data_IF_009256516148
#
_entry.id   IF_009256516148
#
_cell.length_a   1.000
_cell.length_b   1.000
_cell.length_c   1.000
_cell.angle_alpha   90.00
_cell.angle_beta   90.00
_cell.angle_gamma   90.00
#
_symmetry.space_group_name_H-M   'P 1'
#
loop_
_entity.id
_entity.type
_entity.pdbx_description
1 polymer ?
#
# COMPACT_ATOMS: atom_id res chain seq x y z
N UNK A 1 -37.65 -7.52 27.67
CA UNK A 1 -36.76 -6.63 27.49
C UNK A 1 -36.11 -6.29 26.04
N UNK A 2 -36.32 -7.37 25.53
CA UNK A 2 -35.82 -6.82 24.08
C UNK A 2 -36.10 -5.59 23.06
N UNK A 3 -37.47 -5.74 23.39
CA UNK A 3 -38.15 -4.18 22.59
C UNK A 3 -37.48 -2.61 23.23
N UNK A 4 -37.16 -3.09 24.40
CA UNK A 4 -36.87 -1.76 24.94
C UNK A 4 -35.66 -1.35 24.70
N UNK A 5 -34.75 -2.39 24.57
CA UNK A 5 -33.47 -2.60 23.62
C UNK A 5 -33.61 -1.97 22.42
N UNK A 6 -34.08 -2.09 21.51
CA UNK A 6 -34.91 -1.92 20.33
C UNK A 6 -34.78 -0.40 20.56
N UNK A 7 -35.86 -0.03 21.20
CA UNK A 7 -35.91 1.60 21.23
C UNK A 7 -35.21 2.77 21.45
N UNK A 8 -34.66 1.99 22.44
CA UNK A 8 -33.27 2.66 23.14
C UNK A 8 -31.90 3.19 22.14
N UNK A 9 -31.78 1.83 21.17
CA UNK A 9 -31.13 2.02 19.53
C UNK A 9 -31.47 2.45 18.42
N UNK A 10 -32.86 2.92 18.51
CA UNK A 10 -33.51 3.78 17.62
C UNK A 10 -33.56 5.23 17.62
N UNK A 11 -33.19 5.63 19.21
CA UNK A 11 -32.94 6.93 19.88
C UNK A 11 -31.55 7.20 19.46
N UNK A 12 -30.53 6.27 20.04
CA UNK A 12 -29.31 6.28 19.31
C UNK A 12 -28.87 6.65 17.99
N UNK A 13 -29.69 5.81 16.37
CA UNK A 13 -29.68 6.16 15.64
C UNK A 13 -30.37 7.65 15.18
N UNK A 14 -30.96 7.85 15.39
CA UNK A 14 -31.63 9.15 15.00
C UNK A 14 -30.56 10.60 16.13
N UNK A 15 -30.36 10.08 16.91
CA UNK A 15 -29.16 10.87 17.44
C UNK A 15 -27.94 11.57 17.02
N UNK A 16 -27.38 10.35 16.08
CA UNK A 16 -26.26 10.06 15.11
C UNK A 16 -26.61 10.84 13.80
N UNK A 17 -27.59 10.45 12.98
CA UNK A 17 -27.77 11.07 12.32
C UNK A 17 -28.27 12.34 12.10
N UNK A 18 -28.70 12.92 13.27
CA UNK A 18 -29.03 14.36 13.74
C UNK A 18 -27.46 15.13 13.48
N UNK A 19 -26.51 14.37 13.61
CA UNK A 19 -25.09 14.69 13.78
C UNK A 19 -24.33 14.78 12.55
N UNK A 20 -25.10 14.32 11.57
CA UNK A 20 -24.66 14.33 10.31
C UNK A 20 -23.91 15.63 9.50
N UNK A 21 -24.59 16.26 9.47
CA UNK A 21 -24.42 18.36 9.73
C UNK A 21 -23.47 18.83 10.04
N UNK A 22 -23.16 18.20 11.27
CA UNK A 22 -21.75 19.16 11.91
C UNK A 22 -20.53 18.15 11.68
N UNK A 23 -21.09 16.67 11.46
CA UNK A 23 -19.86 16.42 11.20
C UNK A 23 -19.36 16.70 9.51
N UNK A 24 -20.23 17.43 8.52
CA UNK A 24 -20.01 17.04 7.22
C UNK A 24 -19.47 18.53 7.31
N UNK A 25 -20.09 19.80 7.69
CA UNK A 25 -19.25 20.95 8.26
C UNK A 25 -17.51 20.74 8.77
N UNK A 26 -17.96 19.85 9.17
CA UNK A 26 -16.01 19.89 9.86
C UNK A 26 -14.92 19.60 8.61
N UNK A 27 -15.58 19.23 7.46
CA UNK A 27 -15.13 18.51 5.67
C UNK A 27 -13.72 17.57 6.02
N UNK A 28 -13.45 17.04 7.26
CA UNK A 28 -12.53 16.11 7.24
C UNK A 28 -13.38 14.15 6.80
N UNK A 29 -12.53 14.38 5.82
CA UNK A 29 -13.08 12.97 5.75
C UNK A 29 -12.75 12.19 6.02
N UNK A 30 -12.05 11.88 6.96
CA UNK A 30 -12.27 10.38 7.90
C UNK A 30 -13.16 10.46 8.95
N UNK A 31 -13.10 11.96 9.18
CA UNK A 31 -14.44 11.98 10.41
C UNK A 31 -15.52 11.55 9.84
N UNK A 32 -15.95 11.87 8.36
CA UNK A 32 -17.26 11.26 7.80
C UNK A 32 -17.10 9.86 7.53
N UNK A 33 -15.98 9.49 6.89
CA UNK A 33 -16.21 7.87 6.99
C UNK A 33 -16.33 7.15 8.01
N UNK A 34 -16.00 7.59 9.57
CA UNK A 34 -16.12 7.62 10.65
C UNK A 34 -17.63 7.14 10.88
N UNK A 35 -18.42 8.54 10.81
CA UNK A 35 -19.51 8.88 11.05
C UNK A 35 -20.53 7.87 10.37
N UNK A 36 -20.16 7.40 8.34
CA UNK A 36 -20.87 6.76 7.98
C UNK A 36 -20.89 4.99 8.54
N UNK A 37 -19.56 4.51 8.95
CA UNK A 37 -19.51 3.43 9.90
C UNK A 37 -20.29 3.30 10.57
N UNK A 38 -20.53 3.89 11.56
CA UNK A 38 -21.35 4.60 12.74
C UNK A 38 -22.60 4.15 12.60
N UNK A 39 -22.93 5.10 11.55
CA UNK A 39 -24.75 4.90 11.04
C UNK A 39 -24.67 3.19 10.78
N UNK A 40 -24.59 2.67 9.73
CA UNK A 40 -24.44 1.74 9.93
C UNK A 40 -24.41 -0.06 10.49
N UNK A 41 -23.47 0.53 11.15
CA UNK A 41 -23.21 -0.36 12.74
C UNK A 41 -24.65 -0.24 13.50
N UNK A 42 -24.84 1.11 13.50
CA UNK A 42 -26.36 1.33 14.60
C UNK A 42 -27.66 0.48 13.51
N UNK A 43 -27.55 0.78 12.71
CA UNK A 43 -28.63 0.18 11.42
C UNK A 43 -28.59 -1.20 11.62
N UNK A 44 -27.35 -1.97 11.23
CA UNK A 44 -27.38 -3.37 11.52
C UNK A 44 -27.81 -4.24 12.62
N UNK A 45 -27.12 -2.86 13.69
CA UNK A 45 -27.92 -3.65 15.15
C UNK A 45 -29.37 -3.58 15.39
N UNK A 46 -29.77 -2.40 14.66
CA UNK A 46 -31.32 -2.29 14.74
C UNK A 46 -32.01 -3.65 14.55
N UNK A 47 -31.81 -3.48 12.74
CA UNK A 47 -31.93 -4.99 12.12
C UNK A 47 -31.99 -6.49 12.45
N UNK A 48 -30.76 -6.67 13.75
CA UNK A 48 -31.02 -7.69 14.22
C UNK A 48 -31.41 -7.90 15.37
N UNK A 49 -32.04 -6.59 16.33
CA UNK A 49 -32.94 -6.74 17.24
C UNK A 49 -34.37 -7.12 17.00
N UNK A 50 -34.69 -6.29 15.70
CA UNK A 50 -35.91 -6.25 14.89
C UNK A 50 -36.11 -7.73 14.87
N UNK A 51 -35.15 -8.53 14.28
CA UNK A 51 -35.60 -9.88 13.95
C UNK A 51 -36.26 -10.64 15.30
N UNK A 52 -35.11 -10.33 16.14
CA UNK A 52 -35.37 -10.95 17.52
C UNK A 52 -36.75 -10.46 18.53
N UNK A 53 -37.15 -9.41 18.35
CA UNK A 53 -38.35 -9.00 18.62
C UNK A 53 -39.61 -9.75 17.80
N UNK A 54 -39.46 -9.48 16.59
CA UNK A 54 -40.80 -9.97 15.11
C UNK A 54 -40.47 -11.91 15.85
N UNK A 55 -39.14 -12.40 16.22
CA UNK A 55 -39.24 -13.81 16.68
C UNK A 55 -40.52 -13.77 17.97
N UNK A 56 -39.89 -13.11 19.17
CA UNK A 56 -40.94 -13.17 20.49
C UNK A 56 -42.24 -12.68 19.95
N UNK A 57 -42.88 -12.12 19.24
CA UNK A 57 -44.00 -11.64 18.89
C UNK A 57 -44.75 -12.65 18.35
N UNK A 58 -44.03 -13.51 17.03
CA UNK A 58 -44.67 -14.65 16.43
C UNK A 58 -44.79 -15.63 17.63
N UNK A 59 -43.93 -15.85 18.82
CA UNK A 59 -44.02 -16.91 19.28
C UNK A 59 -45.54 -16.72 20.68
N UNK A 60 -45.81 -15.31 20.73
CA UNK A 60 -46.94 -14.97 21.81
C UNK A 60 -48.42 -15.18 21.05
N UNK A 61 -48.56 -15.30 19.76
CA UNK A 61 -49.43 -15.62 18.63
C UNK A 61 -49.75 -13.78 18.51
N UNK A 62 -49.27 -13.28 18.16
CA UNK A 62 -50.23 -11.97 17.96
C UNK A 62 -49.94 -12.19 16.59
N UNK A 63 -51.33 -10.96 16.26
CA UNK A 63 -51.57 -10.70 14.99
C UNK A 63 -50.51 -10.62 13.89
N UNK A 64 -50.52 -11.13 12.27
CA UNK A 64 -49.80 -10.77 11.76
C UNK A 64 -49.33 -9.61 11.27
N UNK A 65 -50.88 -9.04 11.03
CA UNK A 65 -51.07 -7.68 9.92
C UNK A 65 -50.52 -6.89 11.22
N UNK A 66 -50.81 -6.70 12.46
CA UNK A 66 -49.69 -5.83 13.27
C UNK A 66 -47.98 -6.36 13.68
N UNK A 67 -47.88 -7.39 13.04
CA UNK A 67 -46.19 -7.59 13.08
C UNK A 67 -45.65 -6.89 11.63
N UNK A 68 -46.10 -6.90 10.75
CA UNK A 68 -45.89 -6.47 9.46
C UNK A 68 -46.00 -4.82 9.42
N UNK A 69 -47.24 -4.45 10.09
CA UNK A 69 -47.02 -3.04 10.17
C UNK A 69 -46.31 -2.55 10.86
N UNK A 70 -45.64 -2.94 12.27
CA UNK A 70 -44.12 -2.89 13.37
C UNK A 70 -43.12 -2.71 12.02
N UNK A 71 -43.18 -4.18 11.79
CA UNK A 71 -42.00 -4.04 10.59
C UNK A 71 -41.39 -3.11 9.79
N UNK A 72 -42.75 -3.23 8.92
CA UNK A 72 -42.33 -1.82 7.87
C UNK A 72 -42.14 -0.80 8.47
N UNK A 73 -42.74 0.14 9.36
CA UNK A 73 -42.37 0.95 10.32
C UNK A 73 -41.05 1.44 10.48
N UNK A 74 -40.30 0.28 10.90
CA UNK A 74 -38.65 -0.08 11.16
C UNK A 74 -37.88 0.25 10.26
N UNK A 75 -38.17 -0.38 8.87
CA UNK A 75 -37.78 -0.74 7.65
C UNK A 75 -37.65 0.81 7.39
N UNK A 76 -38.65 1.80 7.15
CA UNK A 76 -38.73 3.03 7.06
C UNK A 76 -37.07 3.85 7.52
N UNK A 77 -37.65 3.63 8.83
CA UNK A 77 -36.72 4.13 9.44
C UNK A 77 -35.09 3.97 9.25
N UNK A 78 -34.72 2.90 9.14
CA UNK A 78 -34.02 2.75 8.35
C UNK A 78 -33.48 2.90 6.58
N UNK A 79 -34.21 2.86 6.51
CA UNK A 79 -34.15 3.05 4.85
C UNK A 79 -33.89 4.70 4.74
N UNK A 80 -34.51 5.71 5.81
CA UNK A 80 -34.03 7.49 6.05
C UNK A 80 -32.47 6.85 6.59
N UNK A 81 -32.40 6.37 7.20
CA UNK A 81 -30.64 6.45 7.39
C UNK A 81 -29.61 5.80 6.65
N UNK A 82 -30.11 5.12 5.94
CA UNK A 82 -29.31 4.34 4.94
C UNK A 82 -29.10 5.58 3.45
N UNK A 83 -30.00 6.25 3.13
CA UNK A 83 -30.07 7.52 2.19
C UNK A 83 -28.85 8.59 2.80
N UNK A 84 -29.19 8.56 3.96
CA UNK A 84 -28.33 9.94 4.46
C UNK A 84 -26.87 9.28 3.91
N UNK A 85 -26.46 7.96 4.64
CA UNK A 85 -25.27 7.47 4.55
C UNK A 85 -25.04 7.38 3.21
N UNK A 86 -26.08 7.10 1.97
CA UNK A 86 -25.39 7.36 0.74
C UNK A 86 -25.08 8.60 0.09
N UNK A 87 -25.64 9.50 0.58
CA UNK A 87 -25.43 11.16 0.42
C UNK A 87 -24.21 11.30 0.82
N UNK A 88 -23.87 11.03 2.08
CA UNK A 88 -22.48 11.40 2.20
C UNK A 88 -21.32 10.97 1.85
N UNK A 89 -21.77 9.43 1.11
CA UNK A 89 -20.33 8.43 0.19
C UNK A 89 -20.84 9.05 -1.04
N UNK A 90 -21.42 9.62 -1.51
CA UNK A 90 -21.44 10.70 -2.40
C UNK A 90 -20.51 11.89 -2.63
N UNK A 91 -20.73 12.27 -1.35
CA UNK A 91 -20.07 13.28 -1.14
C UNK A 91 -18.82 13.10 -0.61
N UNK A 92 -18.48 12.03 -0.52
CA UNK A 92 -16.60 11.69 -0.34
C UNK A 92 -16.19 11.25 -1.56
N UNK A 93 -17.07 10.71 -2.47
CA UNK A 93 -16.36 10.64 -4.17
C UNK A 93 -16.38 11.59 -4.67
N UNK A 94 -16.86 12.57 -4.12
CA UNK A 94 -16.86 14.13 -4.98
C UNK A 94 -15.81 14.89 -4.82
N UNK A 95 -15.09 14.81 -3.36
CA UNK A 95 -14.42 15.48 -2.97
C UNK A 95 -12.87 14.93 -3.10
N UNK A 96 -13.34 13.21 -3.55
CA UNK A 96 -11.82 12.20 -3.94
C UNK A 96 -11.41 13.21 -5.43
N UNK A 97 -12.62 12.86 -6.85
CA UNK A 97 -12.94 13.18 -7.60
C UNK A 97 -11.97 14.86 -7.89
N UNK A 98 -12.06 15.63 -7.08
CA UNK A 98 -11.71 17.17 -7.12
C UNK A 98 -10.62 16.92 -6.75
N UNK A 99 -9.91 16.57 -5.66
CA UNK A 99 -8.57 16.28 -5.29
C UNK A 99 -7.76 15.62 -6.87
N UNK A 100 -8.16 14.71 -7.43
CA UNK A 100 -7.93 14.12 -8.78
C UNK A 100 -7.44 15.38 -9.85
N UNK A 101 -8.90 15.84 -9.48
CA UNK A 101 -8.67 16.66 -10.89
C UNK A 101 -7.94 17.81 -10.53
N UNK A 102 -7.90 18.63 -9.88
CA UNK A 102 -7.03 19.43 -9.19
C UNK A 102 -5.08 18.88 -9.73
N UNK A 103 -4.92 17.91 -9.40
CA UNK A 103 -3.65 17.41 -9.77
C UNK A 103 -3.57 16.92 -11.10
N UNK A 104 -4.72 16.58 -11.64
CA UNK A 104 -4.59 16.26 -13.55
C UNK A 104 -4.52 17.89 -14.34
N UNK A 105 -5.07 18.72 -13.67
CA UNK A 105 -4.98 20.18 -14.38
C UNK A 105 -3.72 20.84 -13.69
N UNK A 106 -2.98 20.44 -12.24
CA UNK A 106 -1.25 21.18 -12.47
C UNK A 106 -0.65 20.18 -13.17
N UNK A 107 -0.65 19.11 -13.61
CA UNK A 107 0.29 17.96 -14.57
C UNK A 107 -0.30 18.65 -16.10
N UNK A 108 -1.29 19.39 -16.64
CA UNK A 108 -1.48 20.09 -17.57
C UNK A 108 -0.72 21.28 -17.59
N UNK A 109 -1.34 21.85 -16.94
CA UNK A 109 -0.65 23.13 -16.87
C UNK A 109 1.33 23.16 -16.92
N UNK A 110 1.96 22.26 -16.08
CA UNK A 110 3.18 21.86 -16.22
C UNK A 110 3.80 21.36 -17.81
N UNK A 111 2.75 20.37 -17.91
CA UNK A 111 3.38 20.13 -19.71
C UNK A 111 2.96 20.93 -20.36
N UNK A 112 2.12 22.08 -20.34
CA UNK A 112 1.84 23.05 -21.20
C UNK A 112 2.63 24.00 -21.25
N UNK A 113 3.41 24.40 -19.94
CA UNK A 113 4.78 25.24 -19.44
C UNK A 113 6.13 24.81 -20.12
N UNK A 114 5.80 23.47 -20.03
CA UNK A 114 7.36 22.85 -21.06
C UNK A 114 7.35 23.28 -22.53
N UNK A 115 5.84 23.25 -23.07
CA UNK A 115 5.82 22.89 -24.86
C UNK A 115 6.07 24.44 -25.09
N UNK A 116 5.07 25.38 -24.01
CA UNK A 116 5.75 26.65 -24.18
C UNK A 116 7.13 27.14 -24.42
N UNK A 117 7.95 27.16 -23.42
CA UNK A 117 9.36 27.04 -23.49
C UNK A 117 10.12 26.09 -24.37
N UNK A 118 9.61 24.76 -24.45
CA UNK A 118 10.41 24.24 -25.66
C UNK A 118 10.30 25.26 -27.20
N UNK A 119 8.32 25.88 -27.23
CA UNK A 119 8.32 26.56 -28.72
C UNK A 119 9.39 27.92 -28.73
N UNK A 120 9.28 28.61 -27.49
CA UNK A 120 10.22 30.05 -27.32
C UNK A 120 11.50 29.94 -27.94
N UNK A 121 12.01 28.27 -27.55
CA UNK A 121 13.49 28.10 -27.85
C UNK A 121 13.80 27.20 -29.26
N UNK A 122 13.00 27.01 -29.61
CA UNK A 122 12.86 26.42 -31.18
C UNK A 122 12.47 27.97 -32.34
N UNK A 123 11.72 28.64 -31.57
CA UNK A 123 11.49 30.09 -32.47
C UNK A 123 13.00 31.06 -32.54
N UNK A 124 13.55 30.89 -31.54
CA UNK A 124 14.47 31.61 -31.00
C UNK A 124 16.28 31.08 -32.02
N UNK A 125 16.15 29.72 -31.81
CA UNK A 125 16.91 29.12 -33.19
C UNK A 125 16.78 28.95 -34.35
N UNK A 126 15.22 29.26 -34.15
CA UNK A 126 15.14 29.82 -36.24
C UNK A 126 15.11 31.17 -36.47
N UNK A 127 14.83 31.97 -35.84
CA UNK A 127 15.71 33.65 -35.75
C UNK A 127 16.70 33.67 -35.49
N UNK A 128 17.69 33.04 -34.93
CA UNK A 128 19.08 33.22 -35.03
C UNK A 128 19.95 32.54 -36.17
N UNK A 129 19.06 31.70 -36.94
CA UNK A 129 19.57 31.15 -38.25
C UNK A 129 18.71 31.69 -39.29
N UNK A 130 17.34 32.50 -39.36
CA UNK A 130 17.42 33.65 -40.28
C UNK A 130 18.93 34.77 -40.78
N UNK A 131 18.65 35.19 -39.04
CA UNK A 131 19.82 36.35 -38.80
C UNK A 131 21.50 36.18 -39.34
N UNK A 132 21.79 34.70 -38.87
CA UNK A 132 23.16 34.48 -39.41
C UNK A 132 22.52 34.12 -41.15
N UNK A 133 22.14 33.51 -41.26
CA UNK A 133 21.44 33.88 -43.05
C UNK A 133 21.86 35.34 -43.66
N UNK A 134 21.05 35.99 -43.14
CA UNK A 134 20.71 37.61 -43.29
C UNK A 134 22.21 38.13 -43.12
N UNK A 135 23.29 38.27 -42.59
CA UNK A 135 24.34 38.63 -42.44
C UNK A 135 25.41 38.09 -43.68
N UNK A 136 24.84 36.96 -44.45
CA UNK A 136 25.97 36.46 -45.23
C UNK A 136 25.61 37.04 -46.41
N UNK A 137 25.66 38.61 -46.61
CA UNK A 137 26.07 38.95 -47.91
C UNK A 137 27.59 39.38 -47.78
N UNK A 138 28.44 39.27 -46.31
CA UNK A 138 29.85 39.95 -46.50
C UNK A 138 30.29 38.00 -45.93
N UNK A 139 31.45 37.77 -46.37
CA UNK A 139 31.48 36.65 -46.05
C UNK A 139 32.20 36.21 -44.83
N UNK A 140 31.95 35.40 -44.09
CA UNK A 140 32.55 34.90 -43.13
C UNK A 140 31.70 33.88 -42.44
N UNK A 141 30.51 32.98 -42.84
CA UNK A 141 29.50 31.97 -42.10
C UNK A 141 30.19 30.63 -41.30
N UNK A 142 31.02 30.08 -42.30
CA UNK A 142 31.80 29.22 -41.87
C UNK A 142 32.51 29.16 -40.69
N UNK A 143 33.73 30.01 -40.48
CA UNK A 143 34.23 30.31 -39.17
C UNK A 143 33.28 30.68 -38.12
N UNK A 144 31.99 31.66 -38.07
CA UNK A 144 31.36 31.74 -36.90
C UNK A 144 30.34 30.63 -36.79
N UNK A 145 30.22 29.80 -37.42
CA UNK A 145 29.36 28.75 -37.17
C UNK A 145 29.92 27.36 -36.56
N UNK A 146 31.62 27.47 -37.17
CA UNK A 146 32.44 26.81 -36.82
C UNK A 146 32.92 27.11 -35.41
N UNK A 147 33.04 28.31 -34.80
CA UNK A 147 33.36 28.98 -33.46
C UNK A 147 32.75 28.37 -32.30
N UNK A 148 31.21 28.82 -33.19
CA UNK A 148 29.95 28.73 -31.80
C UNK A 148 29.95 27.30 -31.87
N UNK A 149 29.58 26.66 -33.12
CA UNK A 149 30.05 25.04 -32.70
C UNK A 149 30.91 24.68 -31.69
N UNK A 150 32.03 25.34 -31.72
CA UNK A 150 33.34 24.89 -31.09
C UNK A 150 33.40 25.08 -29.50
N UNK A 151 32.65 26.52 -28.83
CA UNK A 151 31.95 26.55 -28.24
C UNK A 151 31.20 25.74 -27.40
N UNK A 152 30.01 25.45 -27.99
CA UNK A 152 29.00 24.41 -27.09
C UNK A 152 29.46 23.08 -27.49
N UNK A 153 30.46 22.49 -28.12
CA UNK A 153 31.29 21.08 -27.62
C UNK A 153 31.54 21.43 -26.64
N UNK A 154 32.48 22.60 -26.35
CA UNK A 154 33.42 22.72 -24.91
C UNK A 154 32.67 22.76 -24.13
N UNK A 155 32.09 24.00 -23.93
CA UNK A 155 30.94 24.27 -22.94
C UNK A 155 29.95 22.77 -22.44
N UNK A 156 29.21 22.14 -23.12
CA UNK A 156 28.74 21.36 -23.28
C UNK A 156 29.07 19.82 -23.58
N UNK A 157 29.33 19.75 -24.84
CA UNK A 157 30.10 18.51 -25.43
C UNK A 157 31.03 17.69 -24.68
N UNK A 158 30.79 17.64 -23.21
CA UNK A 158 31.70 16.56 -22.71
C UNK A 158 30.72 15.14 -22.51
N UNK A 159 31.22 14.70 -23.32
CA UNK A 159 31.08 13.31 -24.08
C UNK A 159 31.67 12.47 -22.65
N UNK A 160 33.23 12.87 -22.78
CA UNK A 160 33.07 11.74 -21.77
C UNK A 160 32.50 11.89 -20.12
N UNK A 161 31.90 13.18 -19.80
CA UNK A 161 31.41 13.06 -18.18
C UNK A 161 30.08 12.35 -19.09
N UNK A 162 29.17 12.69 -20.12
CA UNK A 162 27.72 11.96 -20.31
C UNK A 162 27.62 10.37 -19.99
N UNK A 163 29.52 9.70 -20.89
CA UNK A 163 29.88 8.17 -20.89
C UNK A 163 29.96 7.79 -19.68
N UNK A 164 30.84 8.27 -18.76
CA UNK A 164 31.29 8.27 -17.02
C UNK A 164 29.50 8.43 -16.27
N UNK A 165 28.89 8.62 -16.51
CA UNK A 165 27.58 8.59 -16.02
C UNK A 165 26.52 7.82 -16.29
N UNK A 166 26.98 7.28 -17.74
CA UNK A 166 26.18 6.10 -17.95
C UNK A 166 27.26 4.12 -17.49
N UNK A 167 28.30 4.91 -17.44
CA UNK A 167 28.77 3.73 -16.98
C UNK A 167 29.08 3.48 -15.59
N UNK A 168 28.70 4.86 -14.92
CA UNK A 168 28.62 4.85 -13.38
C UNK A 168 27.38 3.97 -12.91
N UNK A 169 26.48 4.57 -13.91
CA UNK A 169 24.65 3.71 -13.59
C UNK A 169 24.72 2.12 -13.62
N UNK A 170 25.41 1.58 -14.84
CA UNK A 170 25.85 0.23 -14.77
C UNK A 170 26.68 -0.36 -14.13
N UNK A 171 27.25 0.07 -13.14
CA UNK A 171 27.89 -0.29 -12.55
C UNK A 171 27.55 -0.14 -10.95
N UNK A 172 26.07 0.36 -11.19
CA UNK A 172 25.39 0.72 -9.52
C UNK A 172 24.38 0.43 -9.50
N UNK A 173 24.25 -0.80 -10.56
CA UNK A 173 23.04 -1.53 -10.99
C UNK A 173 22.97 -2.54 -9.73
N UNK A 174 21.57 -3.11 -9.06
CA UNK A 174 21.64 -3.75 -7.89
C UNK A 174 21.90 -4.71 -7.83
N UNK A 175 22.95 -5.65 -7.34
CA UNK A 175 23.06 -6.83 -7.21
C UNK A 175 21.75 -7.73 -6.73
N UNK A 176 21.43 -8.82 -7.77
CA UNK A 176 20.00 -9.70 -7.33
C UNK A 176 19.74 -11.23 -7.38
N UNK A 177 20.10 -11.52 -6.16
CA UNK A 177 20.58 -13.31 -5.46
C UNK A 177 19.60 -13.89 -6.13
N UNK A 178 18.03 -13.79 -6.30
CA UNK A 178 17.12 -14.12 -7.01
C UNK A 178 16.47 -14.26 -8.42
N UNK A 179 15.74 -14.93 -9.04
CA UNK A 179 14.52 -14.70 -9.98
C UNK A 179 13.54 -14.09 -9.76
N UNK A 180 13.46 -12.52 -9.04
CA UNK A 180 12.41 -11.60 -8.36
C UNK A 180 12.49 -11.12 -9.81
N UNK A 181 10.77 -11.15 -10.75
CA UNK A 181 10.56 -10.68 -12.14
C UNK A 181 10.42 -9.53 -11.85
N UNK A 182 10.20 -8.75 -11.23
CA UNK A 182 9.97 -7.38 -10.74
C UNK A 182 11.26 -6.56 -10.83
N UNK A 183 12.18 -6.86 -9.91
CA UNK A 183 13.42 -6.36 -9.44
C UNK A 183 14.16 -6.72 -10.74
N UNK A 184 14.42 -7.94 -11.66
CA UNK A 184 14.98 -7.88 -12.62
C UNK A 184 14.07 -6.97 -13.95
N UNK A 185 13.13 -7.03 -13.89
CA UNK A 185 12.75 -6.45 -15.18
C UNK A 185 13.23 -4.09 -14.80
N UNK A 186 13.16 -4.09 -13.62
CA UNK A 186 13.42 -2.85 -13.04
C UNK A 186 14.68 -2.47 -13.82
N UNK A 187 15.89 -3.66 -13.14
CA UNK A 187 17.44 -3.92 -13.79
C UNK A 187 17.17 -3.76 -15.29
N UNK A 188 16.62 -4.38 -15.71
CA UNK A 188 16.83 -5.04 -17.43
C UNK A 188 15.84 -3.25 -18.47
N UNK A 189 15.20 -2.46 -17.43
CA UNK A 189 14.78 -1.15 -17.96
C UNK A 189 15.93 -0.43 -17.81
N UNK A 190 16.88 -0.50 -16.85
CA UNK A 190 17.80 0.66 -15.94
C UNK A 190 19.13 0.05 -17.28
N UNK A 191 19.25 -0.89 -17.24
CA UNK A 191 20.78 -1.03 -18.46
C UNK A 191 20.21 -1.15 -19.65
N UNK A 192 18.85 -1.38 -20.43
CA UNK A 192 18.84 -0.97 -21.91
C UNK A 192 19.17 0.60 -22.27
N UNK A 193 18.44 1.29 -20.96
CA UNK A 193 18.71 3.09 -21.41
C UNK A 193 19.62 3.06 -21.09
N UNK A 194 21.13 2.38 -20.70
CA UNK A 194 22.63 2.97 -20.31
C UNK A 194 22.75 2.47 -21.81
N UNK A 195 22.75 1.27 -22.35
CA UNK A 195 22.81 0.70 -23.32
C UNK A 195 22.83 1.04 -25.01
N UNK A 196 21.22 2.09 -24.61
CA UNK A 196 20.91 2.69 -26.18
C UNK A 196 21.93 4.35 -25.85
N UNK A 197 21.85 4.58 -25.00
CA UNK A 197 22.49 5.67 -24.62
C UNK A 197 23.82 6.11 -25.33
N UNK A 198 24.37 4.41 -24.96
CA UNK A 198 26.41 4.53 -24.81
C UNK A 198 26.16 3.99 -26.60
N UNK A 199 25.15 3.14 -26.87
CA UNK A 199 24.65 3.00 -28.46
C UNK A 199 25.01 4.20 -29.78
N UNK A 200 24.07 4.90 -29.34
CA UNK A 200 23.77 6.06 -29.82
C UNK A 200 25.43 6.95 -29.76
N UNK A 201 25.86 7.07 -29.23
CA UNK A 201 26.90 7.66 -28.56
C UNK A 201 28.29 7.60 -29.61
N UNK A 202 28.11 5.96 -30.00
CA UNK A 202 29.20 4.96 -31.08
C UNK A 202 30.25 4.87 -29.22
N UNK A 203 30.16 4.79 -28.45
CA UNK A 203 30.94 4.33 -27.39
C UNK A 203 30.59 3.04 -26.69
N UNK A 204 29.53 2.23 -27.03
CA UNK A 204 28.93 1.02 -26.27
C UNK A 204 30.84 -0.42 -26.07
N UNK A 205 31.19 0.09 -27.42
CA UNK A 205 32.47 -0.94 -27.38
C UNK A 205 33.33 -1.03 -26.15
N UNK A 206 33.62 0.71 -25.71
CA UNK A 206 34.36 0.82 -24.48
C UNK A 206 34.34 0.84 -23.44
N UNK A 207 33.08 0.04 -23.03
CA UNK A 207 32.24 -0.37 -22.18
C UNK A 207 32.06 -1.82 -21.74
N UNK A 208 32.32 -2.44 -23.48
CA UNK A 208 32.30 -3.79 -22.90
C UNK A 208 33.03 -4.90 -21.83
N UNK A 209 33.89 -4.35 -21.49
CA UNK A 209 35.09 -5.14 -19.96
C UNK A 209 33.82 -5.26 -18.90
N UNK A 210 33.05 -4.36 -19.05
CA UNK A 210 31.83 -4.20 -17.80
C UNK A 210 30.94 -5.63 -18.26
N UNK A 211 30.57 -5.92 -19.33
CA UNK A 211 29.72 -6.93 -19.25
C UNK A 211 29.34 -8.62 -18.40
N UNK A 212 30.98 -9.07 -17.84
CA UNK A 212 30.94 -9.87 -17.17
C UNK A 212 30.46 -9.85 -15.66
N UNK A 213 31.05 -8.65 -15.35
CA UNK A 213 30.53 -7.86 -13.72
C UNK A 213 29.24 -7.43 -14.06
N UNK A 214 28.42 -7.00 -14.90
CA UNK A 214 27.19 -7.05 -14.63
C UNK A 214 26.30 -8.16 -14.98
N UNK A 215 26.98 -9.13 -15.71
CA UNK A 215 25.85 -10.51 -15.49
C UNK A 215 26.20 -11.13 -14.47
N UNK A 216 27.12 -10.97 -13.85
CA UNK A 216 27.60 -11.30 -12.35
C UNK A 216 26.56 -11.20 -10.94
N UNK A 217 25.58 -9.61 -11.43
CA UNK A 217 24.77 -9.14 -10.53
C UNK A 217 23.41 -9.75 -10.64
N UNK A 218 23.11 -10.99 -11.40
CA UNK A 218 22.23 -11.83 -11.71
C UNK A 218 22.26 -13.17 -11.80
N UNK A 219 23.01 -13.77 -9.99
CA UNK A 219 23.40 -15.16 -10.40
C UNK A 219 21.75 -16.02 -10.22
N UNK A 220 20.79 -15.55 -9.99
CA UNK A 220 19.66 -16.42 -9.80
C UNK A 220 18.87 -16.85 -11.62
N UNK A 221 19.69 -15.83 -12.30
CA UNK A 221 18.94 -16.49 -13.65
C UNK A 221 20.09 -16.55 -14.74
N UNK A 222 21.34 -16.41 -14.16
CA UNK A 222 22.56 -16.15 -15.60
C UNK A 222 22.56 -17.54 -16.06
N UNK A 223 22.29 -19.09 -15.72
CA UNK A 223 21.85 -19.71 -15.92
C UNK A 223 21.21 -19.98 -17.30
N UNK A 224 19.84 -19.70 -17.21
CA UNK A 224 18.84 -19.23 -18.02
C UNK A 224 19.02 -18.24 -19.19
N UNK A 225 19.85 -17.04 -18.94
CA UNK A 225 20.40 -16.25 -19.78
C UNK A 225 21.53 -16.56 -21.15
N UNK A 226 22.52 -17.45 -20.08
CA UNK A 226 23.63 -18.12 -20.75
C UNK A 226 23.51 -19.46 -21.75
N UNK A 227 22.02 -19.81 -20.91
CA UNK A 227 22.06 -21.72 -21.64
C UNK A 227 22.62 -21.81 -22.84
N UNK A 228 22.32 -21.02 -23.78
CA UNK A 228 21.35 -21.67 -25.28
C UNK A 228 22.73 -21.07 -25.96
N UNK A 229 23.73 -20.18 -25.12
CA UNK A 229 25.22 -19.27 -26.29
C UNK A 229 26.71 -20.39 -25.66
N UNK A 230 27.46 -20.88 -26.05
CA UNK A 230 28.37 -21.36 -25.68
C UNK A 230 29.57 -20.06 -25.47
N UNK A 231 29.18 -18.78 -26.55
CA UNK A 231 30.27 -17.97 -26.54
C UNK A 231 30.18 -16.83 -25.47
N UNK A 232 29.00 -16.95 -24.32
CA UNK A 232 28.53 -15.97 -23.26
C UNK A 232 29.55 -15.56 -22.92
N UNK A 233 31.02 -15.58 -22.63
CA UNK A 233 32.06 -15.05 -22.10
C UNK A 233 32.37 -14.02 -22.57
N UNK A 234 32.26 -13.80 -24.22
CA UNK A 234 32.52 -13.13 -25.10
C UNK A 234 31.20 -12.17 -25.21
N UNK A 235 30.55 -11.80 -24.48
CA UNK A 235 28.87 -11.10 -24.74
C UNK A 235 29.54 -9.55 -24.62
N UNK A 236 29.12 -9.02 -25.34
CA UNK A 236 29.09 -7.56 -25.67
C UNK A 236 27.27 -6.80 -24.84
N UNK A 237 27.43 -5.95 -24.60
CA UNK A 237 26.23 -5.22 -23.99
C UNK A 237 25.16 -5.26 -24.56
N UNK A 238 25.08 -5.55 -25.57
CA UNK A 238 23.74 -5.57 -26.83
C UNK A 238 23.37 -7.11 -26.41
N UNK A 239 24.22 -8.53 -26.57
CA UNK A 239 23.58 -9.49 -26.29
C UNK A 239 23.12 -9.88 -24.71
N UNK A 240 23.89 -9.05 -23.92
CA UNK A 240 23.24 -9.08 -22.07
C UNK A 240 21.96 -8.50 -22.08
N UNK A 241 21.87 -7.25 -22.93
CA UNK A 241 20.75 -6.38 -22.68
C UNK A 241 19.46 -7.26 -23.42
N UNK A 242 19.42 -7.47 -24.33
CA UNK A 242 18.58 -8.70 -25.01
C UNK A 242 18.02 -10.10 -24.62
N UNK A 243 19.12 -10.54 -24.06
CA UNK A 243 19.26 -11.45 -23.00
C UNK A 243 17.99 -11.74 -21.85
N UNK A 244 18.52 -10.41 -21.19
CA UNK A 244 17.97 -9.93 -19.94
C UNK A 244 16.49 -9.73 -20.43
N UNK A 245 16.34 -8.40 -21.26
CA UNK A 245 14.49 -7.77 -22.01
C UNK A 245 13.92 -9.50 -22.00
N UNK A 246 14.33 -10.26 -22.75
CA UNK A 246 13.98 -11.70 -23.36
C UNK A 246 13.42 -12.66 -22.29
N UNK A 247 14.11 -12.45 -21.06
CA UNK A 247 13.73 -12.93 -19.86
C UNK A 247 13.06 -12.47 -19.10
N UNK A 248 12.97 -10.79 -19.08
CA UNK A 248 11.66 -10.32 -18.76
C UNK A 248 10.20 -10.58 -19.71
N UNK A 249 10.03 -10.28 -19.95
CA UNK A 249 8.98 -11.03 -21.47
C UNK A 249 8.62 -12.46 -21.52
N UNK A 250 9.78 -13.29 -20.79
CA UNK A 250 8.95 -14.84 -20.48
C UNK A 250 8.42 -14.86 -19.29
N UNK A 251 9.03 -13.59 -17.99
CA UNK A 251 8.31 -13.62 -16.64
C UNK A 251 7.71 -12.88 -16.53
N UNK A 252 6.28 -12.36 -17.27
CA UNK A 252 5.79 -11.07 -16.57
C UNK A 252 5.21 -10.83 -14.97
N UNK A 253 5.35 -9.78 -14.85
CA UNK A 253 4.99 -8.79 -13.66
C UNK A 253 3.11 -8.96 -13.16
N UNK A 254 2.80 -10.23 -12.32
CA UNK A 254 1.29 -10.05 -12.00
C UNK A 254 1.01 -8.96 -11.40
N UNK A 255 0.20 -7.69 -12.04
CA UNK A 255 -0.04 -6.84 -11.20
C UNK A 255 -0.92 -6.88 -9.94
N UNK A 256 -1.73 -8.01 -10.02
CA UNK A 256 -2.96 -7.91 -9.21
C UNK A 256 -2.05 -9.06 -8.04
N UNK A 257 -0.95 -9.40 -7.78
CA UNK A 257 -0.19 -9.30 -6.51
C UNK A 257 0.16 -8.17 -5.97
N UNK A 258 1.14 -7.50 -6.55
CA UNK A 258 1.68 -5.94 -6.12
C UNK A 258 0.72 -5.17 -5.43
N UNK A 259 -0.87 -5.07 -5.38
CA UNK A 259 -1.80 -4.82 -4.50
C UNK A 259 -1.97 -5.57 -4.04
N UNK A 260 -2.26 -6.66 -3.35
CA UNK A 260 -2.22 -7.53 -2.20
C UNK A 260 -1.07 -7.31 -1.32
N UNK A 261 0.34 -7.43 -1.96
CA UNK A 261 1.43 -7.27 -1.05
C UNK A 261 1.94 -5.85 -0.25
N UNK A 262 1.23 -4.31 -0.90
CA UNK A 262 1.15 -3.13 -0.44
C UNK A 262 -0.28 -3.30 0.50
N UNK A 263 -1.43 -3.82 0.67
CA UNK A 263 -2.17 -4.07 1.25
C UNK A 263 -1.62 -5.08 2.99
N UNK A 264 -0.90 -5.93 1.92
CA UNK A 264 0.08 -6.97 3.16
C UNK A 264 0.93 -6.35 3.64
N UNK A 265 1.97 -5.36 3.41
CA UNK A 265 2.49 -4.11 4.35
C UNK A 265 2.16 -3.06 5.17
N UNK A 266 1.48 -2.59 4.44
CA UNK A 266 0.17 -1.90 5.27
C UNK A 266 -0.42 -2.31 6.59
N UNK A 267 -0.76 -3.77 6.53
CA UNK A 267 -0.96 -4.87 7.40
C UNK A 267 0.12 -4.62 8.58
N UNK A 268 1.40 -5.08 7.92
CA UNK A 268 2.48 -5.39 8.85
C UNK A 268 3.04 -4.12 9.45
N UNK A 269 3.15 -2.67 9.09
CA UNK A 269 3.49 -1.44 9.69
C UNK A 269 2.60 -1.41 11.10
N UNK A 270 1.38 -1.73 11.19
CA UNK A 270 0.45 -1.79 12.07
C UNK A 270 0.71 -3.40 13.31
N UNK A 271 1.51 -4.04 12.40
CA UNK A 271 1.72 -4.84 13.38
C UNK A 271 3.08 -4.98 14.48
N UNK A 272 4.14 -3.44 14.06
CA UNK A 272 5.40 -3.15 14.72
C UNK A 272 5.39 -1.85 15.41
N UNK A 273 4.06 -1.40 16.04
CA UNK A 273 3.61 -0.69 17.13
C UNK A 273 4.45 -1.37 18.09
N UNK A 274 5.40 -0.66 18.85
CA UNK A 274 5.79 -1.02 20.02
C UNK A 274 5.19 -0.76 21.43
N UNK A 275 4.09 0.16 21.26
CA UNK A 275 3.37 1.09 21.88
C UNK A 275 2.70 -0.55 22.75
N UNK A 276 1.56 -0.06 24.42
CA UNK A 276 1.53 -1.31 24.58
C UNK A 276 -0.17 -0.82 24.37
N UNK A 277 -0.72 -2.32 24.22
CA UNK A 277 -1.67 -1.98 23.35
C UNK A 277 -3.42 -1.80 24.21
N UNK A 278 -3.11 -1.42 25.58
CA UNK A 278 -3.81 -1.36 26.86
C UNK A 278 -4.08 0.42 26.96
N UNK A 279 -2.44 0.65 27.23
CA UNK A 279 -2.52 2.07 27.55
C UNK A 279 -1.42 2.99 26.81
N UNK A 280 -1.35 2.74 25.84
CA UNK A 280 -0.54 3.16 24.55
C UNK A 280 1.00 3.60 24.39
N UNK A 281 1.42 2.94 25.88
CA UNK A 281 2.78 3.61 26.36
C UNK A 281 3.90 2.74 25.57
N UNK A 282 4.72 2.76 24.81
CA UNK A 282 6.30 2.51 24.63
C UNK A 282 7.05 2.02 25.67
N UNK A 283 7.33 2.21 26.81
CA UNK A 283 8.12 1.84 27.90
C UNK A 283 8.24 0.38 28.11
N UNK A 284 6.99 -0.88 27.73
CA UNK A 284 6.57 -2.08 28.12
C UNK A 284 5.57 -2.67 26.93
N UNK A 285 5.54 -4.35 27.52
CA UNK A 285 4.40 -4.57 26.33
C UNK A 285 3.74 -4.79 27.26
N UNK A 286 2.13 -5.19 26.64
CA UNK A 286 0.96 -5.79 26.98
C UNK A 286 0.88 -6.39 28.43
N UNK A 287 1.36 -7.51 28.63
CA UNK A 287 1.52 -8.20 29.37
C UNK A 287 2.32 -7.88 31.07
N UNK A 288 3.00 -6.45 30.53
CA UNK A 288 3.26 -6.07 31.90
C UNK A 288 3.34 -4.47 32.34
N UNK A 289 1.72 -4.52 31.53
CA UNK A 289 0.83 -2.85 32.05
C UNK A 289 0.38 -3.06 32.97
N UNK A 290 0.79 -2.19 34.30
CA UNK A 290 0.49 -1.24 35.33
C UNK A 290 -0.78 -0.26 35.38
N UNK A 291 -1.01 0.33 34.05
CA UNK A 291 -2.21 1.38 33.99
C UNK A 291 -3.30 0.66 33.75
N UNK A 292 -3.49 -0.34 33.14
CA UNK A 292 -4.73 -1.42 33.14
C UNK A 292 -4.02 -3.13 33.51
N UNK A 293 -4.68 -3.14 34.74
CA UNK A 293 -4.74 -4.15 35.66
C UNK A 293 -6.02 -5.26 35.18
N UNK A 294 -7.01 -4.59 35.37
CA UNK A 294 -8.03 -5.51 35.50
C UNK A 294 -8.23 -6.16 34.29
N UNK A 295 -8.37 -7.77 34.21
CA UNK A 295 -8.37 -9.06 32.93
C UNK A 295 -9.89 -8.60 32.38
N UNK A 296 -10.62 -8.17 32.86
CA UNK A 296 -12.09 -7.79 32.35
C UNK A 296 -11.79 -6.65 31.12
N UNK A 297 -11.13 -5.52 31.78
CA UNK A 297 -10.94 -4.33 30.87
C UNK A 297 -10.07 -4.70 29.66
N UNK A 298 -8.98 -5.76 30.13
CA UNK A 298 -7.96 -5.85 29.03
C UNK A 298 -8.87 -6.57 27.73
N UNK A 299 -9.81 -7.40 28.34
CA UNK A 299 -10.70 -8.35 27.61
C UNK A 299 -11.54 -7.58 26.51
N UNK A 300 -12.29 -6.25 26.92
CA UNK A 300 -12.78 -5.30 26.36
C UNK A 300 -12.24 -4.47 25.77
N UNK A 301 -10.87 -3.96 25.94
CA UNK A 301 -10.00 -3.29 24.86
C UNK A 301 -9.77 -3.72 23.47
N UNK A 302 -9.19 -5.56 23.81
CA UNK A 302 -8.93 -6.57 22.88
C UNK A 302 -10.16 -6.30 22.09
N UNK A 303 -11.26 -6.51 22.56
CA UNK A 303 -12.70 -7.05 21.51
C UNK A 303 -12.79 -5.51 20.69
N UNK A 304 -12.41 -4.38 21.64
CA UNK A 304 -13.03 -3.10 21.20
C UNK A 304 -12.31 -2.80 19.45
N UNK A 305 -10.39 -3.23 20.03
CA UNK A 305 -9.77 -2.76 19.33
C UNK A 305 -10.06 -3.78 17.86
N UNK A 306 -10.52 -5.22 18.05
CA UNK A 306 -10.72 -6.13 17.01
C UNK A 306 -9.43 -7.11 17.13
N UNK A 307 -8.69 -6.91 18.39
CA UNK A 307 -7.60 -7.95 18.21
C UNK A 307 -7.29 -9.18 19.21
N UNK A 308 -6.81 -9.82 18.23
CA UNK A 308 -6.62 -11.26 18.55
C UNK A 308 -6.11 -11.51 20.01
N UNK A 309 -7.12 -12.62 20.73
CA UNK A 309 -6.85 -12.55 22.08
C UNK A 309 -5.50 -13.66 22.14
N UNK A 310 -5.03 -14.24 21.29
CA UNK A 310 -4.17 -15.22 21.66
C UNK A 310 -2.63 -13.89 21.70
N UNK A 311 -2.76 -13.49 20.29
CA UNK A 311 -1.24 -12.66 20.63
C UNK A 311 -1.41 -11.23 20.80
N UNK A 312 -2.69 -11.03 21.00
CA UNK A 312 -3.28 -9.03 20.91
C UNK A 312 -2.01 -8.12 19.70
N UNK A 313 -2.74 -9.23 18.88
CA UNK A 313 -2.15 -8.25 17.39
C UNK A 313 -3.08 -8.76 16.33
N UNK A 314 -3.46 -8.28 15.37
CA UNK A 314 -4.34 -8.40 13.61
C UNK A 314 -5.95 -8.91 14.42
N UNK A 315 -6.60 -9.09 13.64
CA UNK A 315 -7.85 -8.73 13.48
C UNK A 315 -8.79 -10.47 13.15
N UNK A 316 -8.08 -11.58 13.70
CA UNK A 316 -8.41 -13.15 13.42
C UNK A 316 -8.47 -13.58 14.78
N UNK A 317 -9.29 -14.50 14.90
CA UNK A 317 -9.52 -15.70 15.86
C UNK A 317 -8.62 -15.91 16.68
N UNK A 318 -8.60 -16.51 17.59
CA UNK A 318 -7.65 -17.06 18.54
C UNK A 318 -7.22 -18.29 18.04
N UNK A 319 -8.13 -18.85 17.50
CA UNK A 319 -8.52 -20.55 17.13
C UNK A 319 -7.63 -20.62 15.99
N UNK A 320 -7.68 -19.23 15.10
CA UNK A 320 -7.00 -19.17 13.81
C UNK A 320 -5.69 -18.89 13.88
N UNK A 321 -4.87 -18.10 14.79
CA UNK A 321 -3.90 -17.46 15.52
C UNK A 321 -2.69 -18.37 14.56
N UNK A 322 -1.99 -17.55 13.82
CA UNK A 322 -0.89 -18.31 13.44
C UNK A 322 0.61 -18.61 14.66
N UNK A 323 0.23 -17.74 15.89
CA UNK A 323 1.27 -17.85 16.76
C UNK A 323 1.35 -19.26 17.58
N UNK A 324 2.33 -19.73 17.79
CA UNK A 324 2.51 -20.56 18.53
C UNK A 324 2.45 -20.38 19.90
N UNK A 325 2.49 -19.26 20.41
CA UNK A 325 2.06 -18.75 21.83
C UNK A 325 1.22 -19.41 22.90
N UNK A 326 1.14 -19.48 23.60
CA UNK A 326 -0.18 -20.09 24.20
C UNK A 326 0.25 -19.33 26.14
N UNK A 327 -0.63 -19.35 26.69
CA UNK A 327 -0.86 -18.56 28.46
C UNK A 327 0.31 -19.30 29.12
N UNK A 328 0.97 -18.60 29.71
CA UNK A 328 1.81 -18.81 30.66
C UNK A 328 1.62 -19.55 31.75
N UNK A 329 0.12 -19.03 31.96
CA UNK A 329 -0.21 -19.37 33.60
C UNK A 329 -1.29 -20.81 33.23
N UNK A 330 -1.88 -20.82 32.52
CA UNK A 330 -2.79 -22.49 32.25
C UNK A 330 -2.59 -23.08 30.76
N UNK A 331 -1.61 -22.56 30.08
CA UNK A 331 -1.29 -23.47 28.73
C UNK A 331 -2.39 -23.40 28.12
N UNK A 332 -3.66 -22.52 27.81
CA UNK A 332 -4.40 -22.78 26.74
C UNK A 332 -4.68 -21.57 25.97
N UNK A 333 -4.98 -21.13 24.61
CA UNK A 333 -4.77 -20.78 23.92
C UNK A 333 -5.05 -19.35 24.17
N UNK A 334 -5.27 -18.60 24.76
CA UNK A 334 -5.00 -16.85 24.84
C UNK A 334 -3.93 -16.34 25.00
N UNK A 335 -3.34 -14.98 25.45
CA UNK A 335 -2.69 -13.96 25.69
C UNK A 335 -2.71 -13.92 27.56
N UNK A 336 -1.15 -14.07 27.65
CA UNK A 336 -1.09 -14.32 29.50
C UNK A 336 -1.66 -13.19 30.26
N UNK A 337 -2.31 -11.81 29.70
CA UNK A 337 -2.71 -10.75 30.34
C UNK A 337 -4.18 -10.78 30.90
N UNK A 338 -4.87 -11.79 29.59
CA UNK A 338 -6.16 -12.04 30.14
C UNK A 338 -6.45 -13.44 30.62
N UNK A 339 -4.80 -14.24 31.18
CA UNK A 339 -5.28 -15.18 31.81
C UNK A 339 -6.45 -15.08 33.33
N UNK A 340 -7.66 -15.71 33.54
CA UNK A 340 -8.33 -15.98 34.81
C UNK A 340 -7.73 -16.67 35.92
N UNK A 341 -7.09 -17.18 35.21
CA UNK A 341 -6.22 -18.20 35.97
C UNK A 341 -4.88 -17.55 36.67
N UNK A 342 -4.73 -17.31 38.10
CA UNK A 342 -3.42 -17.08 38.64
C UNK A 342 -2.61 -18.32 38.92
N UNK A 343 -1.31 -18.15 38.63
CA UNK A 343 -0.38 -18.94 38.67
C UNK A 343 -0.21 -20.34 39.86
N UNK A 344 -0.42 -21.35 38.97
CA UNK A 344 -0.36 -22.42 39.59
C UNK A 344 1.11 -22.77 39.87
N UNK A 345 1.71 -22.44 41.28
CA UNK A 345 2.76 -22.89 41.53
C UNK A 345 3.07 -24.35 41.62
N UNK A 346 3.28 -25.20 40.81
CA UNK A 346 3.18 -26.58 41.01
C UNK A 346 3.85 -27.53 41.63
N UNK A 347 2.79 -27.55 42.86
CA UNK A 347 3.51 -29.25 43.14
C UNK A 347 2.48 -29.94 43.71
N UNK A 348 2.40 -31.12 42.62
CA UNK A 348 2.42 -31.79 41.79
C UNK A 348 3.69 -33.11 42.78
N UNK A 349 2.76 -33.63 43.99
CA UNK A 349 3.69 -35.09 44.37
C UNK A 349 3.08 -36.27 43.51
N UNK A 350 3.81 -36.82 42.56
CA UNK A 350 3.51 -38.16 42.04
C UNK A 350 2.98 -39.53 43.55
N UNK A 351 1.87 -39.69 43.03
CA UNK A 351 2.22 -40.57 43.56
C UNK A 351 1.88 -41.76 42.84
N UNK A 352 2.78 -43.00 43.80
CA UNK A 352 3.42 -43.86 42.87
C UNK A 352 2.31 -45.00 43.89
N UNK A 353 1.28 -45.70 42.50
CA UNK A 353 0.70 -46.97 42.93
C UNK A 353 1.30 -48.15 42.42
N UNK A 354 2.12 -48.60 43.19
CA UNK A 354 2.57 -50.29 42.67
C UNK A 354 1.23 -51.34 42.52
N UNK A 355 1.16 -51.86 41.87
CA UNK A 355 0.12 -52.87 41.97
C UNK A 355 1.15 -54.55 41.62
N UNK A 356 1.92 -55.06 42.13
CA UNK A 356 1.70 -56.59 42.30
C UNK A 356 0.92 -57.27 40.75
N UNK A 357 1.15 -58.04 39.99
CA UNK A 357 0.87 -59.82 39.76
C UNK A 357 2.10 -60.32 39.06
#
# INVERSE_FOLDING_TARGET
MEAKKLDTKLKQLKLTVDRTGTIVESNQQDAIERHCATIKSITNSINEMRVAVEEIKIQAETDITEITAWNTEIDNKLAESDKVVEELRTWLDQRRKEKDNVARDEQIQFETMLFKTRMEFETKLASAKVETLTINKEGNLQEGYNKAKSILKDRYGKESEIIKSYVKDIMDLPYIHGANPKKIRDFSERLNHCVQALQTMNRLSQVNGNVAMTLDKLPGIRGDLVRTDPDWERWTFVQLSEAVRQWVKRNPVDQSRTDRDKDRQIKSFHAKSRECVYCGDVTHKAGNCTKITSVTERKQILARKRLCFNCAIGTHRAAECSSKGSCQNCGKRHHTSICDTSKVEGKEQVMTTNQSS
#
